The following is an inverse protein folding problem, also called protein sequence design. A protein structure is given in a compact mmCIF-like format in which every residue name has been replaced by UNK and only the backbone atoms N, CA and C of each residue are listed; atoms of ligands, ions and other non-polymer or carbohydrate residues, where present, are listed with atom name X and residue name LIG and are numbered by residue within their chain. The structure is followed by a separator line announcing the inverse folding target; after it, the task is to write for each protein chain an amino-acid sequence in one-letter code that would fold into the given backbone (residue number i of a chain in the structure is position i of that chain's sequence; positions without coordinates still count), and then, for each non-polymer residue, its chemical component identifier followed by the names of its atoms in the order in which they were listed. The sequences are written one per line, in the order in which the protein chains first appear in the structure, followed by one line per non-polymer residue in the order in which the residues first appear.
data_IF_674346583880
#
_entry.id   IF_674346583880
#
_cell.length_a   1.000
_cell.length_b   1.000
_cell.length_c   1.000
_cell.angle_alpha   90.00
_cell.angle_beta   90.00
_cell.angle_gamma   90.00
#
_symmetry.space_group_name_H-M   'P 1'
#
loop_
_entity.id
_entity.type
_entity.pdbx_description
1 polymer ?
#
# COMPACT_ATOMS: atom_id res chain seq x y z
N UNK A 1 22.79 -26.29 -13.59
CA UNK A 1 22.94 -27.98 -14.42
C UNK A 1 22.96 -28.90 -13.28
N UNK A 2 22.38 -29.94 -13.49
CA UNK A 2 21.86 -30.86 -12.50
C UNK A 2 22.78 -32.24 -12.73
N UNK A 3 23.22 -32.44 -13.65
CA UNK A 3 24.14 -33.88 -14.42
C UNK A 3 24.99 -33.37 -15.42
N UNK A 4 26.50 -33.85 -15.68
CA UNK A 4 27.14 -33.80 -16.36
C UNK A 4 27.83 -35.03 -17.08
N UNK A 5 27.58 -35.02 -18.26
CA UNK A 5 28.15 -36.00 -19.49
C UNK A 5 29.48 -35.65 -19.70
N UNK A 6 29.99 -36.43 -20.70
CA UNK A 6 31.78 -36.80 -21.20
C UNK A 6 32.15 -35.24 -21.71
N UNK A 7 30.97 -34.97 -22.48
CA UNK A 7 31.64 -33.37 -23.22
C UNK A 7 31.39 -32.50 -22.20
N UNK A 8 31.62 -32.83 -20.91
CA UNK A 8 31.57 -31.67 -19.80
C UNK A 8 32.72 -31.16 -19.53
N UNK A 9 33.90 -30.69 -20.10
CA UNK A 9 34.64 -29.84 -19.75
C UNK A 9 34.59 -28.04 -19.53
N UNK A 10 33.00 -27.93 -20.21
CA UNK A 10 32.61 -26.21 -20.53
C UNK A 10 31.54 -25.87 -19.80
N UNK A 11 31.46 -26.84 -18.49
CA UNK A 11 30.00 -27.28 -17.57
C UNK A 11 30.41 -27.94 -16.40
N UNK A 12 30.00 -27.23 -15.20
CA UNK A 12 29.78 -28.20 -13.50
C UNK A 12 28.44 -28.40 -13.09
N UNK A 13 27.72 -29.73 -12.22
CA UNK A 13 26.66 -29.53 -11.33
C UNK A 13 26.69 -28.29 -10.83
N UNK A 14 26.02 -27.43 -11.03
CA UNK A 14 25.49 -25.87 -9.95
C UNK A 14 25.58 -24.82 -11.20
N UNK A 15 26.00 -24.80 -12.53
CA UNK A 15 26.86 -24.13 -13.17
C UNK A 15 25.15 -23.42 -13.50
N UNK A 16 24.60 -22.33 -13.50
CA UNK A 16 23.40 -21.40 -14.21
C UNK A 16 23.79 -20.92 -15.76
N UNK A 17 23.11 -20.96 -16.78
CA UNK A 17 23.07 -21.12 -18.22
C UNK A 17 22.26 -20.13 -18.58
N UNK A 18 21.76 -19.50 -19.15
CA UNK A 18 20.95 -18.63 -20.37
C UNK A 18 20.62 -19.78 -21.30
N UNK A 19 19.27 -19.86 -21.82
CA UNK A 19 18.73 -20.74 -22.71
C UNK A 19 19.06 -19.46 -24.12
N UNK A 20 20.08 -20.25 -24.85
CA UNK A 20 19.74 -19.46 -26.23
C UNK A 20 18.66 -20.27 -27.03
N UNK A 21 18.18 -21.61 -26.91
CA UNK A 21 17.15 -22.23 -27.74
C UNK A 21 16.96 -23.49 -27.27
N UNK A 22 15.52 -23.84 -27.30
CA UNK A 22 15.06 -25.28 -27.04
C UNK A 22 14.93 -26.00 -28.83
N UNK A 23 15.20 -27.83 -28.11
CA UNK A 23 14.67 -28.43 -28.86
C UNK A 23 14.03 -29.89 -28.44
N UNK A 24 13.05 -31.25 -28.92
CA UNK A 24 12.78 -31.76 -28.52
C UNK A 24 12.69 -32.53 -27.22
N UNK A 25 13.95 -32.52 -27.09
CA UNK A 25 15.18 -33.12 -26.12
C UNK A 25 15.75 -32.58 -25.48
N UNK A 26 16.07 -31.36 -24.92
CA UNK A 26 16.78 -30.72 -24.29
C UNK A 26 16.72 -28.89 -24.47
N UNK A 27 18.05 -28.37 -24.65
CA UNK A 27 18.28 -27.16 -24.65
C UNK A 27 19.71 -26.61 -25.08
N UNK A 28 19.52 -25.67 -25.78
CA UNK A 28 21.41 -24.76 -26.44
C UNK A 28 21.44 -23.84 -25.42
N UNK A 29 22.88 -23.57 -25.00
CA UNK A 29 23.45 -22.88 -24.42
C UNK A 29 24.73 -22.48 -24.97
N UNK A 30 25.16 -21.87 -24.32
CA UNK A 30 26.66 -21.02 -25.06
C UNK A 30 27.77 -20.69 -23.03
N UNK A 31 28.34 -21.67 -23.28
CA UNK A 31 29.61 -22.02 -22.50
C UNK A 31 30.05 -20.35 -21.90
N UNK A 32 30.70 -20.11 -20.29
CA UNK A 32 31.93 -19.43 -20.30
C UNK A 32 32.89 -19.13 -21.44
N UNK A 33 33.07 -19.83 -22.32
CA UNK A 33 34.40 -19.84 -23.18
C UNK A 33 33.91 -19.54 -24.01
N UNK A 34 31.96 -19.38 -24.58
CA UNK A 34 32.04 -18.99 -25.78
C UNK A 34 31.60 -20.32 -26.58
N UNK A 35 31.47 -21.72 -26.49
CA UNK A 35 31.13 -22.76 -26.96
C UNK A 35 29.66 -22.72 -26.94
N UNK A 36 29.19 -23.29 -27.90
CA UNK A 36 27.94 -23.63 -27.87
C UNK A 36 27.71 -25.20 -27.58
N UNK A 37 26.52 -25.52 -26.24
CA UNK A 37 26.61 -27.10 -25.58
C UNK A 37 25.45 -26.67 -25.96
N UNK A 38 24.70 -28.53 -26.20
CA UNK A 38 23.33 -29.40 -26.37
C UNK A 38 23.10 -29.77 -24.98
N UNK A 39 22.24 -29.51 -24.47
CA UNK A 39 22.25 -30.13 -22.83
C UNK A 39 20.59 -31.11 -22.91
N UNK A 40 20.82 -32.19 -22.32
CA UNK A 40 19.46 -33.18 -22.75
C UNK A 40 18.82 -32.65 -21.77
N UNK A 41 17.24 -33.38 -21.39
CA UNK A 41 16.18 -32.29 -20.27
C UNK A 41 16.68 -33.35 -18.84
N UNK A 42 17.64 -34.16 -18.72
CA UNK A 42 17.74 -34.64 -17.11
C UNK A 42 19.46 -34.30 -16.99
N UNK A 43 19.91 -33.36 -17.55
CA UNK A 43 21.21 -32.89 -17.47
C UNK A 43 20.90 -31.52 -16.67
N UNK A 44 19.63 -30.52 -16.79
CA UNK A 44 19.18 -29.48 -16.31
C UNK A 44 18.08 -29.45 -15.42
N UNK A 45 17.90 -28.12 -15.08
CA UNK A 45 16.29 -27.78 -14.21
C UNK A 45 16.32 -26.61 -14.62
N UNK A 46 15.18 -25.99 -15.36
CA UNK A 46 14.49 -24.53 -16.10
C UNK A 46 14.49 -24.15 -14.74
N UNK A 47 15.69 -23.16 -14.51
CA UNK A 47 14.80 -22.09 -13.42
C UNK A 47 14.01 -20.87 -14.08
N UNK A 48 12.69 -21.07 -12.95
CA UNK A 48 11.67 -20.13 -13.27
C UNK A 48 12.58 -18.61 -13.15
N UNK A 49 12.53 -17.56 -14.55
CA UNK A 49 13.12 -16.13 -13.86
C UNK A 49 12.26 -15.99 -12.79
N UNK A 50 13.08 -15.61 -11.69
CA UNK A 50 12.29 -15.04 -10.58
C UNK A 50 12.51 -13.78 -11.30
N UNK A 51 10.70 -13.55 -11.35
CA UNK A 51 10.67 -12.18 -11.44
C UNK A 51 11.48 -11.29 -10.75
N UNK A 52 12.28 -10.14 -11.64
CA UNK A 52 13.23 -9.74 -11.23
C UNK A 52 11.92 -8.39 -10.24
N UNK A 53 12.06 -8.60 -9.09
CA UNK A 53 11.60 -7.76 -7.84
C UNK A 53 11.81 -6.12 -8.35
N UNK A 54 11.49 -5.15 -8.58
CA UNK A 54 11.70 -3.81 -8.93
C UNK A 54 11.63 -3.02 -7.55
N UNK A 55 12.68 -2.92 -6.96
CA UNK A 55 12.69 -2.23 -5.56
C UNK A 55 11.68 -1.50 -6.02
N UNK A 56 10.41 -1.21 -4.91
CA UNK A 56 9.85 -0.03 -5.34
C UNK A 56 10.67 1.27 -4.46
N UNK A 57 10.82 2.11 -4.16
CA UNK A 57 11.18 3.24 -3.85
C UNK A 57 9.82 3.95 -2.97
N UNK A 58 9.85 3.63 -1.83
CA UNK A 58 8.74 3.73 -0.76
C UNK A 58 8.44 5.23 -0.50
N UNK A 59 9.77 6.33 -0.71
CA UNK A 59 9.43 7.42 -0.39
C UNK A 59 8.53 8.14 -1.68
N UNK A 60 8.81 7.61 -2.95
CA UNK A 60 8.12 8.32 -4.53
C UNK A 60 7.23 7.72 -4.60
N UNK A 61 6.68 6.37 -4.13
CA UNK A 61 4.99 5.52 -4.49
C UNK A 61 4.21 6.13 -3.24
N UNK A 62 4.64 6.54 -2.20
CA UNK A 62 3.78 7.20 -0.67
C UNK A 62 3.32 8.48 -1.91
N UNK A 63 4.16 9.33 -2.36
CA UNK A 63 4.23 10.56 -3.15
C UNK A 63 3.21 10.75 -4.20
N UNK A 64 3.42 9.39 -4.80
CA UNK A 64 2.03 9.16 -5.60
C UNK A 64 0.97 8.95 -5.42
N UNK A 65 0.44 8.10 -4.09
CA UNK A 65 -0.51 8.13 -3.76
C UNK A 65 -0.91 9.69 -2.83
N UNK A 66 -0.26 10.18 -2.53
CA UNK A 66 -0.76 11.25 -2.21
C UNK A 66 -0.97 12.55 -3.07
N UNK A 67 -0.38 12.47 -3.98
CA UNK A 67 -1.01 13.20 -5.57
C UNK A 67 -2.37 12.51 -6.47
N UNK A 68 -2.48 11.43 -6.27
CA UNK A 68 -3.88 10.64 -6.48
C UNK A 68 -4.69 11.18 -5.42
N UNK A 69 -4.69 11.18 -4.04
CA UNK A 69 -5.49 11.47 -3.67
C UNK A 69 -6.16 13.08 -3.41
N UNK A 70 -5.08 13.99 -3.31
CA UNK A 70 -5.18 15.44 -3.98
C UNK A 70 -5.95 15.77 -4.77
N UNK A 71 -5.68 14.70 -6.34
CA UNK A 71 -6.50 15.11 -7.39
C UNK A 71 -7.96 14.92 -7.08
N UNK A 72 -8.07 13.48 -6.59
CA UNK A 72 -9.53 13.07 -5.87
C UNK A 72 -10.35 14.05 -5.21
N UNK A 73 -9.96 14.74 -4.13
CA UNK A 73 -10.20 15.78 -3.42
C UNK A 73 -10.26 17.14 -4.02
N UNK A 74 -9.47 17.54 -5.44
CA UNK A 74 -9.68 18.75 -5.82
C UNK A 74 -10.90 18.42 -6.80
N UNK A 75 -10.98 17.25 -7.65
CA UNK A 75 -12.15 17.18 -8.53
C UNK A 75 -13.49 16.88 -7.70
N UNK A 76 -13.27 16.48 -6.52
CA UNK A 76 -14.64 16.42 -5.75
C UNK A 76 -14.95 15.29 -5.89
N UNK A 77 -14.23 13.83 -5.96
CA UNK A 77 -14.51 12.65 -5.84
C UNK A 77 -14.43 12.22 -4.66
N UNK A 78 -13.44 12.61 -3.17
CA UNK A 78 -13.57 12.83 -2.08
C UNK A 78 -13.82 14.25 -1.25
N UNK A 79 -14.52 14.28 -0.52
CA UNK A 79 -14.67 15.47 0.54
C UNK A 79 -13.28 15.49 0.97
N UNK A 80 -12.97 13.91 2.11
CA UNK A 80 -11.77 14.23 2.42
C UNK A 80 -10.53 13.01 1.96
N UNK A 81 -9.42 12.96 2.50
CA UNK A 81 -8.84 12.03 2.24
C UNK A 81 -7.20 11.76 3.14
N UNK A 82 -6.85 10.62 3.22
CA UNK A 82 -5.78 10.34 4.41
C UNK A 82 -4.63 10.04 3.67
N UNK A 83 -3.35 10.69 3.98
CA UNK A 83 -2.49 10.14 3.74
C UNK A 83 -2.29 8.41 4.41
N UNK A 84 -1.36 7.17 4.17
CA UNK A 84 -1.00 6.12 4.52
C UNK A 84 -0.46 7.17 5.98
N UNK A 85 -0.71 5.96 6.85
CA UNK A 85 -0.19 6.27 8.33
C UNK A 85 1.37 5.90 8.19
N UNK A 86 2.27 6.74 9.00
CA UNK A 86 3.57 7.08 9.45
C UNK A 86 3.39 6.58 10.83
N UNK A 87 4.87 5.39 11.15
CA UNK A 87 5.19 5.18 12.30
C UNK A 87 5.31 6.33 13.97
N UNK A 88 5.95 7.23 12.76
CA UNK A 88 6.57 8.36 13.77
C UNK A 88 6.42 9.45 12.94
N UNK A 89 6.08 10.71 13.85
CA UNK A 89 5.82 11.79 13.17
C UNK A 89 6.91 12.68 12.18
N UNK A 90 8.36 12.01 12.56
CA UNK A 90 9.73 12.55 11.54
C UNK A 90 9.38 11.77 10.61
N UNK A 91 9.07 10.60 10.11
CA UNK A 91 8.69 9.99 9.20
C UNK A 91 7.54 11.01 8.44
N UNK A 92 6.22 11.04 8.91
CA UNK A 92 5.46 12.44 7.92
C UNK A 92 5.82 13.29 7.79
N UNK A 93 6.51 13.96 8.68
CA UNK A 93 7.01 15.41 8.04
C UNK A 93 8.15 15.41 6.95
N UNK A 94 9.01 14.41 6.95
CA UNK A 94 9.57 13.97 5.30
C UNK A 94 9.16 14.55 4.62
N UNK A 95 7.63 13.98 4.23
CA UNK A 95 6.57 13.88 3.46
C UNK A 95 6.34 15.44 3.04
N UNK A 96 6.49 16.81 4.07
CA UNK A 96 5.73 17.62 4.25
C UNK A 96 5.99 18.43 2.79
N UNK A 97 7.63 18.42 2.50
CA UNK A 97 7.78 19.24 0.98
C UNK A 97 6.78 19.08 0.25
N UNK A 98 6.69 17.64 -0.13
CA UNK A 98 6.12 17.30 -1.16
C UNK A 98 4.42 17.67 -0.94
N UNK A 99 3.96 17.80 0.07
CA UNK A 99 2.48 17.81 0.51
C UNK A 99 1.97 18.91 0.47
N UNK A 100 3.18 20.12 0.65
CA UNK A 100 2.61 21.45 0.00
C UNK A 100 2.76 21.78 -1.18
N UNK A 101 3.88 21.13 -2.03
CA UNK A 101 3.66 21.03 -3.73
C UNK A 101 2.35 20.69 -4.16
N UNK A 102 1.75 19.89 -3.70
CA UNK A 102 0.81 18.89 -4.03
C UNK A 102 -0.32 19.74 -3.78
N UNK A 103 -0.32 20.00 -2.46
CA UNK A 103 -1.85 21.23 -2.21
C UNK A 103 -1.78 22.39 -2.77
N UNK A 104 -0.57 22.89 -3.24
CA UNK A 104 -0.45 24.18 -4.32
C UNK A 104 -1.33 23.87 -5.43
N UNK A 105 -0.29 23.20 -5.79
CA UNK A 105 -0.75 22.40 -7.35
C UNK A 105 -2.20 21.96 -7.84
N UNK A 106 -2.83 21.50 -6.33
CA UNK A 106 -4.16 21.29 -7.00
C UNK A 106 -5.30 22.08 -6.56
N UNK A 107 -4.85 23.25 -5.89
CA UNK A 107 -5.58 24.38 -5.03
C UNK A 107 -6.73 24.22 -3.39
N UNK A 108 -5.94 22.87 -2.57
CA UNK A 108 -6.15 22.40 -1.82
C UNK A 108 -5.96 22.39 0.05
N UNK A 109 -6.32 22.24 0.54
CA UNK A 109 -5.92 22.58 1.94
C UNK A 109 -5.35 21.04 2.22
N UNK A 110 -4.48 20.98 3.62
CA UNK A 110 -3.73 19.62 4.05
C UNK A 110 -3.80 20.48 5.48
N UNK A 111 -4.02 19.19 7.29
CA UNK A 111 -3.63 19.00 7.98
C UNK A 111 -2.65 18.22 8.04
N UNK A 112 -1.27 18.64 9.36
CA UNK A 112 -0.83 17.38 9.60
C UNK A 112 -1.78 16.90 11.08
N UNK A 113 -2.12 15.45 11.08
CA UNK A 113 -2.44 14.80 11.78
C UNK A 113 -1.42 14.03 13.15
N UNK A 114 -1.44 14.10 14.24
CA UNK A 114 -1.04 13.76 14.88
C UNK A 114 -1.41 12.31 16.09
N UNK A 115 -2.83 12.47 15.62
CA UNK A 115 -3.89 11.46 16.82
C UNK A 115 -5.48 11.42 15.51
N UNK A 116 -5.31 10.42 14.98
CA UNK A 116 -5.97 10.12 14.11
C UNK A 116 -7.25 9.49 14.56
N UNK A 117 -8.36 9.97 14.01
CA UNK A 117 -9.87 8.75 13.94
C UNK A 117 -10.04 7.79 13.82
N UNK A 118 -10.17 7.24 15.35
CA UNK A 118 -10.18 5.61 15.60
C UNK A 118 -11.93 5.57 15.79
N UNK A 119 -12.12 4.73 14.55
CA UNK A 119 -13.78 4.37 14.44
C UNK A 119 -13.93 2.62 14.50
N UNK A 120 -15.21 2.08 14.44
CA UNK A 120 -15.09 0.58 14.03
C UNK A 120 -15.19 0.91 12.43
N UNK A 121 -14.80 1.75 11.67
CA UNK A 121 -14.43 1.78 10.15
C UNK A 121 -13.72 0.99 9.65
N UNK A 122 -12.43 1.17 10.72
CA UNK A 122 -11.15 0.77 10.36
C UNK A 122 -10.57 -0.32 11.29
N UNK A 123 -9.34 -1.21 11.66
CA UNK A 123 -9.04 -1.62 12.51
C UNK A 123 -7.92 -0.53 13.15
N UNK A 124 -8.68 -0.63 14.84
CA UNK A 124 -7.66 0.42 15.35
C UNK A 124 -5.97 0.55 15.24
N UNK A 125 -5.54 -1.13 15.25
CA UNK A 125 -4.13 -1.22 14.93
C UNK A 125 -3.70 -0.36 13.59
N UNK A 126 -4.62 -0.22 12.87
CA UNK A 126 -3.69 0.66 11.51
C UNK A 126 -3.82 2.03 11.74
N UNK A 127 -4.25 2.80 12.73
CA UNK A 127 -4.58 3.69 12.53
C UNK A 127 -3.66 4.26 14.32
N UNK A 128 -4.05 3.44 15.48
CA UNK A 128 -3.50 3.72 16.47
C UNK A 128 -2.20 4.24 16.48
N UNK A 129 -1.72 5.36 17.18
CA UNK A 129 -0.27 6.09 17.29
C UNK A 129 0.24 6.33 16.64
N UNK A 130 -0.44 6.28 15.00
CA UNK A 130 0.10 6.72 14.13
C UNK A 130 -0.01 8.19 13.38
N UNK A 131 1.09 9.17 12.77
CA UNK A 131 0.71 10.23 12.30
C UNK A 131 0.54 10.49 10.46
N UNK A 132 -0.28 11.11 9.97
CA UNK A 132 -0.71 11.39 8.86
C UNK A 132 -0.99 12.29 8.20
N UNK A 133 -1.32 13.29 7.06
CA UNK A 133 -1.61 14.33 6.64
C UNK A 133 -3.21 13.92 6.13
N UNK A 134 -4.26 14.49 6.06
CA UNK A 134 -5.66 14.97 6.28
C UNK A 134 -5.48 16.18 4.48
N UNK A 135 -6.31 15.76 3.85
CA UNK A 135 -6.22 16.48 2.37
C UNK A 135 -7.58 16.72 2.43
N UNK A 136 -8.02 18.31 2.26
CA UNK A 136 -9.39 18.89 1.79
C UNK A 136 -9.94 19.71 1.31
N UNK A 137 -10.85 20.28 0.53
CA UNK A 137 -10.63 21.57 -0.48
C UNK A 137 -11.33 22.52 0.60
N UNK A 138 -12.39 22.67 1.52
CA UNK A 138 -12.73 23.53 1.98
C UNK A 138 -12.74 23.42 3.53
N UNK A 139 -12.80 24.46 4.37
CA UNK A 139 -12.36 24.53 5.70
C UNK A 139 -13.14 23.66 6.57
N UNK A 140 -15.15 23.64 5.97
CA UNK A 140 -15.95 23.14 6.50
C UNK A 140 -15.98 21.39 6.52
N UNK A 141 -14.92 20.76 5.74
CA UNK A 141 -15.24 19.22 5.56
C UNK A 141 -13.84 19.06 7.00
N UNK A 142 -12.78 20.04 7.21
CA UNK A 142 -11.95 19.57 8.45
C UNK A 142 -12.90 20.18 9.68
N UNK A 143 -13.66 21.02 9.86
CA UNK A 143 -14.72 21.35 11.16
C UNK A 143 -15.33 19.65 11.28
N UNK A 144 -16.11 19.86 10.27
CA UNK A 144 -16.48 18.29 10.24
C UNK A 144 -16.08 17.12 10.80
N UNK A 145 -14.82 17.03 10.43
CA UNK A 145 -14.16 15.87 10.73
C UNK A 145 -13.82 16.14 12.24
N UNK A 146 -13.37 17.61 12.90
CA UNK A 146 -12.84 17.89 14.23
C UNK A 146 -13.93 17.45 15.08
N UNK A 147 -15.81 17.72 14.81
CA UNK A 147 -16.87 17.25 15.09
C UNK A 147 -16.64 15.60 15.39
N UNK A 148 -16.52 15.11 14.48
CA UNK A 148 -16.43 13.29 14.64
C UNK A 148 -15.23 13.41 15.64
N UNK A 149 -14.03 13.83 15.66
CA UNK A 149 -13.06 13.23 16.70
C UNK A 149 -13.76 13.97 18.29
N UNK A 150 -14.38 14.81 18.44
CA UNK A 150 -14.73 15.54 19.36
C UNK A 150 -16.36 14.13 20.11
N UNK A 151 -16.65 14.16 19.17
CA UNK A 151 -17.69 12.67 19.57
C UNK A 151 -17.48 11.53 19.93
N UNK A 152 -16.25 10.77 19.19
CA UNK A 152 -14.82 10.07 19.78
C UNK A 152 -14.89 9.94 21.04
N UNK A 153 -14.05 11.06 21.26
CA UNK A 153 -13.87 11.34 22.74
C UNK A 153 -14.94 11.21 24.03
N UNK A 154 -15.86 12.39 23.29
CA UNK A 154 -16.97 11.97 24.21
C UNK A 154 -17.99 10.65 24.61
N UNK A 155 -17.53 9.56 23.18
CA UNK A 155 -18.18 8.45 23.84
C UNK A 155 -16.87 7.02 24.46
N UNK A 156 -15.92 7.74 24.56
CA UNK A 156 -14.46 7.19 25.36
C UNK A 156 -14.96 7.40 26.68
N UNK A 157 -14.85 8.71 27.00
CA UNK A 157 -15.09 8.92 28.23
C UNK A 157 -16.54 8.66 28.80
N UNK A 158 -17.73 8.23 28.36
CA UNK A 158 -18.64 7.26 28.61
C UNK A 158 -18.62 5.78 28.53
N UNK A 159 -17.28 4.81 29.16
CA UNK A 159 -17.13 4.09 28.76
C UNK A 159 -17.11 3.41 27.46
N UNK A 160 -16.71 4.27 26.51
CA UNK A 160 -17.12 3.42 24.85
C UNK A 160 -18.71 3.81 24.42
N UNK A 161 -19.34 4.33 24.84
CA UNK A 161 -20.24 4.40 24.16
C UNK A 161 -21.60 3.15 24.27
N UNK A 162 -22.68 3.52 23.32
CA UNK A 162 -23.38 2.45 22.80
C UNK A 162 -22.81 2.11 21.55
N UNK A 163 -23.28 0.13 20.90
CA UNK A 163 -23.07 -0.41 19.80
C UNK A 163 -23.74 0.34 18.74
N UNK A 164 -24.88 1.51 18.98
CA UNK A 164 -25.48 2.04 17.77
C UNK A 164 -24.76 3.72 17.70
N UNK A 165 -24.17 4.25 18.73
CA UNK A 165 -23.67 5.53 18.52
C UNK A 165 -22.31 5.06 18.14
N UNK A 166 -21.23 4.20 17.97
CA UNK A 166 -20.25 3.85 17.73
C UNK A 166 -20.23 3.52 15.81
N UNK A 167 -20.89 2.76 16.17
CA UNK A 167 -21.87 2.70 14.64
C UNK A 167 -21.91 3.80 13.60
N UNK A 168 -22.95 4.27 13.89
CA UNK A 168 -23.39 5.73 13.63
C UNK A 168 -22.14 6.92 13.15
N UNK A 169 -21.06 6.92 14.35
CA UNK A 169 -19.38 7.61 14.09
C UNK A 169 -19.04 7.22 13.03
N UNK A 170 -18.99 5.48 13.30
CA UNK A 170 -18.01 5.05 11.73
C UNK A 170 -18.99 5.14 10.54
N UNK A 171 -20.59 5.47 10.78
CA UNK A 171 -20.84 5.85 9.15
C UNK A 171 -20.92 7.30 8.83
N UNK A 172 -20.71 8.10 9.20
CA UNK A 172 -20.08 9.44 9.25
C UNK A 172 -18.73 10.02 8.68
N UNK A 173 -18.17 9.22 9.35
CA UNK A 173 -16.45 9.24 9.12
C UNK A 173 -16.26 8.74 7.87
N UNK A 174 -17.17 7.20 7.47
CA UNK A 174 -17.25 6.86 6.16
C UNK A 174 -18.01 8.08 4.92
N UNK A 175 -18.70 8.42 5.44
CA UNK A 175 -19.36 9.47 4.32
C UNK A 175 -18.55 10.46 4.43
N UNK A 176 -18.10 10.75 4.89
CA UNK A 176 -16.81 11.95 4.98
C UNK A 176 -15.75 11.46 3.90
N UNK A 177 -15.23 10.47 4.39
CA UNK A 177 -14.40 9.77 3.55
C UNK A 177 -15.27 10.06 1.99
N UNK A 178 -15.91 10.06 1.40
CA UNK A 178 -16.80 9.80 0.68
C UNK A 178 -16.64 8.18 -0.28
N UNK A 179 -17.15 7.09 0.63
CA UNK A 179 -17.22 5.64 0.62
C UNK A 179 -18.65 5.89 0.53
N UNK A 180 -19.19 4.85 -0.39
CA UNK A 180 -20.80 4.88 -0.72
C UNK A 180 -21.08 3.68 0.38
N UNK A 181 -22.73 3.98 0.94
CA UNK A 181 -23.43 3.34 2.17
C UNK A 181 -22.66 1.82 1.77
N UNK A 182 -22.85 0.87 1.16
CA UNK A 182 -22.51 -0.15 0.92
C UNK A 182 -21.35 -0.58 1.42
N UNK A 183 -20.07 0.13 0.85
CA UNK A 183 -19.26 0.13 1.52
C UNK A 183 -18.47 0.04 2.80
N UNK A 184 -19.03 1.23 3.57
CA UNK A 184 -19.37 1.97 4.77
C UNK A 184 -19.64 0.53 5.59
N UNK A 185 -20.71 -0.08 5.33
CA UNK A 185 -21.28 -1.42 5.99
C UNK A 185 -20.48 -2.38 5.98
N UNK A 186 -19.93 -2.76 4.92
CA UNK A 186 -18.96 -4.34 4.81
C UNK A 186 -17.84 -3.88 5.70
N UNK A 187 -16.98 -2.77 5.48
CA UNK A 187 -16.14 -2.18 6.59
C UNK A 187 -16.18 -2.23 7.44
N UNK A 188 -17.14 -2.30 8.20
CA UNK A 188 -17.58 -1.84 9.62
C UNK A 188 -17.98 -3.30 9.84
N UNK A 189 -18.59 -3.87 9.27
CA UNK A 189 -19.09 -5.61 9.29
C UNK A 189 -17.39 -6.79 9.27
N UNK A 190 -16.74 -6.30 8.15
CA UNK A 190 -15.12 -6.96 8.32
C UNK A 190 -14.19 -6.50 9.67
N UNK A 191 -14.74 -5.22 9.99
CA UNK A 191 -13.40 -4.74 11.53
C UNK A 191 -14.36 -5.54 12.67
N UNK A 192 -15.56 -5.74 12.84
CA UNK A 192 -16.26 -6.18 13.67
C UNK A 192 -16.38 -7.99 13.94
N UNK A 193 -15.88 -8.86 12.73
CA UNK A 193 -15.62 -9.23 13.26
C UNK A 193 -14.22 -10.26 13.07
N UNK A 194 -13.26 -8.78 12.37
CA UNK A 194 -11.86 -9.32 13.21
C UNK A 194 -11.52 -8.80 14.52
N UNK A 195 -12.45 -8.31 15.04
CA UNK A 195 -12.50 -8.27 17.04
C UNK A 195 -12.75 -9.57 18.06
N UNK A 196 -13.39 -10.55 16.68
CA UNK A 196 -13.52 -11.89 17.49
C UNK A 196 -12.95 -12.63 17.98
#
# INVERSE_FOLDING_TARGET
IRKNDEYSAEYQIGDIFQVDSTWYGGANVTSVSGIPLSLDKDEYVLLEEAEKEVPIDHYSYECGVMDCFCEMVASGLKKLAMSHPCDTKAERDSYLPQVKRLCEKYGILYHPQDEALITDLFLAEANQDKYNYLFFRTQDVYETYLELKKRQKELESQCGGTGEERYQLAVDFGALLSYPEQGIRRLIEKTREARR
#
